data_IF_739280559231
#
_entry.id   IF_739280559231
#
_cell.length_a   1.000
_cell.length_b   1.000
_cell.length_c   1.000
_cell.angle_alpha   90.00
_cell.angle_beta   90.00
_cell.angle_gamma   90.00
#
_symmetry.space_group_name_H-M   'P 1'
#
loop_
_entity.id
_entity.type
_entity.pdbx_description
1 polymer ?
#
# COMPACT_ATOMS: atom_id res chain seq x y z
N UNK A 1 -5.50 -4.58 0.01
CA UNK A 1 -5.30 -3.08 0.50
C UNK A 1 -4.94 -2.87 1.88
N UNK A 2 -4.01 -2.50 2.15
CA UNK A 2 -3.51 -2.34 3.38
C UNK A 2 -3.38 -0.77 3.97
N UNK A 3 -3.61 -0.49 5.15
CA UNK A 3 -4.63 0.79 5.42
C UNK A 3 -4.00 0.81 6.87
N UNK A 4 -2.71 2.11 6.49
CA UNK A 4 -1.94 2.16 8.19
C UNK A 4 -2.39 2.47 9.59
N UNK A 5 -1.96 1.97 11.01
CA UNK A 5 -1.77 2.36 11.93
C UNK A 5 -4.02 1.59 12.11
N UNK A 6 -3.94 0.98 11.04
CA UNK A 6 -5.43 0.19 11.55
C UNK A 6 -5.00 -1.23 11.56
N UNK A 7 -6.04 -2.09 12.77
CA UNK A 7 -5.67 -3.18 13.40
C UNK A 7 -7.03 -3.65 13.35
N UNK A 8 -7.73 -4.95 12.73
CA UNK A 8 -9.26 -5.77 12.90
C UNK A 8 -9.52 -6.17 11.64
N UNK A 9 -11.16 -6.40 11.35
CA UNK A 9 -11.53 -7.25 10.21
C UNK A 9 -12.24 -6.14 9.99
N UNK A 10 -12.43 -5.97 8.41
CA UNK A 10 -13.38 -5.13 7.56
C UNK A 10 -14.11 -5.84 6.68
N UNK A 11 -14.17 -7.70 6.73
CA UNK A 11 -14.76 -8.46 5.76
C UNK A 11 -16.53 -8.44 6.11
N UNK A 12 -17.33 -7.73 5.25
CA UNK A 12 -18.50 -7.21 5.57
C UNK A 12 -18.40 -6.06 4.94
N UNK A 13 -17.80 -5.00 5.29
CA UNK A 13 -18.08 -3.47 5.65
C UNK A 13 -18.07 -3.35 3.90
N UNK A 14 -18.14 -1.96 4.10
CA UNK A 14 -18.34 -1.02 3.28
C UNK A 14 -17.45 0.31 3.40
N UNK A 15 -16.57 0.51 2.01
CA UNK A 15 -15.50 1.26 2.44
C UNK A 15 -15.33 2.54 1.40
N UNK A 16 -14.76 3.63 1.70
CA UNK A 16 -14.78 4.42 0.35
C UNK A 16 -13.30 4.96 0.56
N UNK A 17 -13.18 4.64 -0.97
CA UNK A 17 -11.74 4.47 -1.19
C UNK A 17 -11.79 6.16 -2.26
N UNK A 18 -10.62 6.71 -2.71
CA UNK A 18 -9.98 7.76 -3.53
C UNK A 18 -8.57 7.54 -3.53
N UNK A 19 -8.56 7.39 -5.11
CA UNK A 19 -6.81 7.22 -5.54
C UNK A 19 -6.33 8.47 -5.69
N UNK A 20 -5.32 9.10 -4.47
CA UNK A 20 -4.90 9.90 -4.50
C UNK A 20 -3.67 10.08 -5.29
N UNK A 21 -2.35 9.30 -5.17
CA UNK A 21 -1.54 9.41 -6.32
C UNK A 21 -0.87 7.82 -6.71
N UNK A 22 -0.89 7.94 -7.79
CA UNK A 22 -0.17 6.61 -8.61
C UNK A 22 1.11 6.40 -8.16
N UNK A 23 1.94 5.62 -7.44
CA UNK A 23 3.28 5.09 -7.08
C UNK A 23 3.99 4.44 -7.80
N UNK A 24 3.42 3.71 -8.56
CA UNK A 24 4.18 2.57 -9.60
C UNK A 24 3.26 1.81 -10.54
N UNK A 25 3.81 1.42 -11.36
CA UNK A 25 3.25 0.43 -12.75
C UNK A 25 3.41 -1.14 -11.38
N UNK A 26 2.53 -2.23 -12.19
CA UNK A 26 2.70 -3.25 -11.80
C UNK A 26 3.85 -3.70 -12.03
N UNK A 27 4.65 -4.84 -11.46
CA UNK A 27 6.30 -5.40 -11.80
C UNK A 27 6.30 -6.86 -11.39
N UNK A 28 6.97 -7.54 -12.36
CA UNK A 28 6.43 -8.73 -11.48
C UNK A 28 8.37 -8.94 -11.15
N UNK A 29 8.39 -9.45 -9.76
CA UNK A 29 9.32 -10.12 -8.73
C UNK A 29 9.90 -11.50 -8.88
N UNK A 30 11.03 -11.49 -8.83
CA UNK A 30 11.89 -12.83 -9.11
C UNK A 30 11.95 -13.52 -7.77
N UNK A 31 11.55 -13.23 -6.78
CA UNK A 31 11.26 -13.95 -5.29
C UNK A 31 10.51 -13.08 -4.18
N UNK A 32 10.41 -13.88 -2.86
CA UNK A 32 9.16 -12.97 -2.51
C UNK A 32 9.98 -11.87 -1.45
N UNK A 33 11.67 -12.39 -1.54
CA UNK A 33 12.03 -11.16 -0.30
C UNK A 33 12.36 -9.63 -1.01
N UNK A 34 12.54 -9.64 -2.70
CA UNK A 34 12.58 -8.65 -3.53
C UNK A 34 10.92 -8.24 -3.29
N UNK A 35 9.75 -8.77 -3.40
CA UNK A 35 8.85 -8.31 -2.98
C UNK A 35 7.92 -7.64 -1.95
N UNK A 36 9.12 -8.13 -0.88
CA UNK A 36 8.99 -7.64 0.74
C UNK A 36 9.34 -6.22 0.75
N UNK A 37 10.98 -6.10 0.14
CA UNK A 37 11.44 -4.64 0.26
C UNK A 37 10.60 -3.92 -0.37
N UNK A 38 9.71 -4.07 -2.11
CA UNK A 38 9.38 -3.00 -3.07
C UNK A 38 8.14 -2.68 -2.07
N UNK A 39 7.70 -3.70 -1.13
CA UNK A 39 6.30 -3.31 -0.41
C UNK A 39 6.81 -2.26 0.75
N UNK A 40 8.02 -2.62 1.37
CA UNK A 40 8.37 -1.92 2.32
C UNK A 40 8.93 -0.40 1.84
N UNK A 41 9.68 -0.07 0.88
CA UNK A 41 9.52 1.33 -0.26
C UNK A 41 8.35 1.94 -0.60
N UNK A 42 7.12 0.84 -0.90
CA UNK A 42 5.98 1.34 -1.08
C UNK A 42 5.51 2.05 -0.24
N UNK A 43 5.22 1.84 1.08
CA UNK A 43 4.46 1.74 2.50
C UNK A 43 5.55 3.49 2.67
N UNK A 44 6.88 3.63 2.51
CA UNK A 44 7.70 4.88 3.04
C UNK A 44 7.26 5.87 2.06
N UNK A 45 7.19 5.52 0.57
CA UNK A 45 6.57 6.25 -0.41
C UNK A 45 5.39 7.01 -0.57
N UNK A 46 4.50 6.04 0.31
CA UNK A 46 3.04 6.98 0.67
C UNK A 46 3.07 7.38 1.97
N UNK A 47 3.26 7.09 2.69
CA UNK A 47 3.56 8.11 4.16
C UNK A 47 3.85 9.26 3.73
N UNK A 48 5.26 9.37 2.60
CA UNK A 48 5.42 10.82 2.87
C UNK A 48 4.86 11.90 1.98
N UNK A 49 4.01 11.29 1.45
CA UNK A 49 2.71 11.78 0.05
C UNK A 49 1.68 12.25 0.42
N UNK A 50 1.51 11.53 1.95
CA UNK A 50 0.39 11.42 2.80
C UNK A 50 0.09 13.17 3.19
N UNK A 51 1.65 13.99 3.47
CA UNK A 51 1.57 14.80 4.29
C UNK A 51 1.61 16.15 3.15
N UNK A 52 0.73 15.91 2.14
CA UNK A 52 0.27 17.52 1.48
C UNK A 52 -0.95 17.33 1.47
#
# INVERSE_FOLDING_TARGET
MHLFDFQGNLYGERLFVRFLHKLRDEEKFSDIEALRRQIAADIAAAKNRQAV
#
